data_IF_241590357601
#
_entry.id   IF_241590357601
#
_cell.length_a   1.000
_cell.length_b   1.000
_cell.length_c   1.000
_cell.angle_alpha   90.00
_cell.angle_beta   90.00
_cell.angle_gamma   90.00
#
_symmetry.space_group_name_H-M   'P 1'
#
loop_
_entity.id
_entity.type
_entity.pdbx_description
1 polymer ?
#
# COMPACT_ATOMS: atom_id res chain seq x y z
N UNK A 1 -8.48 11.20 5.54
CA UNK A 1 -6.43 10.90 6.10
C UNK A 1 -7.05 9.88 7.02
N UNK A 2 -6.47 8.81 7.14
CA UNK A 2 -6.51 8.10 7.93
C UNK A 2 -5.21 8.45 8.67
N UNK A 3 -5.06 8.27 10.15
CA UNK A 3 -3.33 8.35 10.98
C UNK A 3 -2.73 6.96 11.29
N UNK A 4 -1.88 6.87 10.27
CA UNK A 4 -1.28 5.75 9.43
C UNK A 4 0.52 5.74 10.76
N UNK A 5 0.52 4.65 11.28
CA UNK A 5 2.19 4.63 12.13
C UNK A 5 3.20 4.67 11.26
N UNK A 6 4.42 5.22 11.36
CA UNK A 6 5.46 5.32 10.99
C UNK A 6 6.79 4.33 11.70
N UNK A 7 7.42 4.13 10.79
CA UNK A 7 9.03 3.58 11.50
C UNK A 7 9.75 5.04 12.31
N UNK A 8 9.65 5.33 13.26
CA UNK A 8 10.29 6.10 14.10
C UNK A 8 11.88 5.44 14.10
N UNK A 9 13.03 5.60 13.93
CA UNK A 9 14.21 4.84 14.13
C UNK A 9 14.46 4.67 15.61
N UNK A 10 13.91 5.27 16.65
CA UNK A 10 13.75 5.04 17.51
C UNK A 10 12.60 3.82 18.16
N UNK A 11 12.57 2.10 18.80
CA UNK A 11 11.57 1.27 18.54
C UNK A 11 10.29 1.36 19.27
N UNK A 12 9.99 2.80 19.16
CA UNK A 12 8.41 2.95 19.72
C UNK A 12 7.72 3.73 18.35
N UNK A 13 6.57 2.54 18.23
CA UNK A 13 5.69 3.09 17.04
C UNK A 13 4.73 4.37 17.33
N UNK A 14 5.52 5.89 17.91
CA UNK A 14 5.09 6.85 18.43
C UNK A 14 4.32 7.47 17.44
N UNK A 15 5.03 7.58 16.48
CA UNK A 15 4.42 8.52 15.36
C UNK A 15 3.68 8.23 14.55
N UNK A 16 3.02 8.99 14.01
CA UNK A 16 2.14 8.71 12.83
C UNK A 16 2.23 10.47 11.70
N UNK A 17 1.38 9.62 10.57
CA UNK A 17 1.14 10.61 9.44
C UNK A 17 0.07 10.62 8.82
N UNK A 18 -0.61 11.26 8.49
CA UNK A 18 -1.95 11.60 7.73
C UNK A 18 -1.77 11.21 6.61
N UNK A 19 -2.42 10.07 6.30
CA UNK A 19 -2.38 9.34 4.52
C UNK A 19 -4.00 9.04 4.03
N UNK A 20 -3.89 9.90 2.99
CA UNK A 20 -4.99 9.63 2.21
C UNK A 20 -4.61 8.05 1.51
N UNK A 21 -5.30 7.08 1.97
CA UNK A 21 -5.20 5.65 1.89
C UNK A 21 -6.29 5.21 0.97
N UNK A 22 -6.82 6.12 -0.09
CA UNK A 22 -7.66 5.99 -1.19
C UNK A 22 -6.25 6.13 -2.18
N UNK A 23 -5.47 6.62 -2.31
CA UNK A 23 -4.79 7.05 -2.72
C UNK A 23 -3.25 6.79 -3.17
N UNK A 24 -3.16 6.46 -1.60
CA UNK A 24 -1.21 6.62 -1.58
C UNK A 24 -0.59 5.06 -1.72
N UNK A 25 0.27 5.19 -2.54
CA UNK A 25 0.74 3.34 -3.07
C UNK A 25 1.14 2.46 -1.67
N UNK A 26 1.64 3.40 -0.80
CA UNK A 26 2.45 2.32 0.66
C UNK A 26 1.77 2.36 1.08
N UNK A 27 0.23 2.83 1.46
CA UNK A 27 -0.94 2.54 2.61
C UNK A 27 -2.51 2.24 1.71
N UNK A 28 -2.43 1.98 1.07
CA UNK A 28 -3.40 1.71 -0.20
C UNK A 28 -4.50 0.71 0.83
N UNK A 29 -6.14 1.01 0.76
CA UNK A 29 -6.72 0.55 1.08
C UNK A 29 -6.83 0.67 2.53
N UNK A 30 -5.55 1.01 3.53
CA UNK A 30 -5.35 1.18 4.63
C UNK A 30 -4.48 1.62 5.22
N UNK A 31 -3.78 1.71 6.52
CA UNK A 31 -2.44 1.58 7.26
C UNK A 31 -1.88 0.54 7.23
N UNK A 32 -0.40 0.31 6.22
CA UNK A 32 0.58 -0.60 6.56
C UNK A 32 1.13 -0.81 7.70
N UNK A 33 1.32 0.09 8.51
CA UNK A 33 1.68 0.38 9.68
C UNK A 33 0.40 0.69 11.04
N UNK A 34 -0.05 -0.14 11.80
CA UNK A 34 -1.01 0.32 12.50
C UNK A 34 -0.17 1.34 13.58
N UNK A 35 -1.70 2.35 13.71
CA UNK A 35 -1.12 3.18 14.67
C UNK A 35 -2.60 3.28 15.79
N UNK A 36 -2.52 3.65 17.09
CA UNK A 36 -3.66 3.69 18.23
C UNK A 36 -4.69 2.69 17.39
N UNK A 37 -5.86 3.00 17.80
CA UNK A 37 -7.18 1.94 17.11
C UNK A 37 -6.88 1.38 15.85
N UNK A 38 -5.89 2.14 14.93
CA UNK A 38 -6.35 2.02 13.37
C UNK A 38 -5.06 0.65 12.76
N UNK A 39 -6.01 -0.44 12.73
CA UNK A 39 -5.36 -1.31 12.17
C UNK A 39 -4.50 -1.30 10.49
N UNK A 40 -3.02 -2.29 10.84
CA UNK A 40 -2.78 -2.83 9.66
C UNK A 40 -3.51 -3.53 8.24
N UNK A 41 -4.33 -2.95 7.59
CA UNK A 41 -5.29 -3.36 7.08
C UNK A 41 -4.47 -3.01 5.52
N UNK A 42 -3.59 -2.08 5.15
CA UNK A 42 -3.15 -1.06 4.15
C UNK A 42 -2.37 -2.49 3.46
N UNK A 43 -2.39 -2.35 2.14
CA UNK A 43 -1.33 -2.65 1.00
C UNK A 43 -0.32 -1.94 0.96
N UNK A 44 0.71 -1.94 0.25
CA UNK A 44 1.77 -1.46 -0.09
C UNK A 44 1.58 -2.14 -1.62
N UNK A 45 1.17 -1.14 -2.44
CA UNK A 45 0.96 -1.46 -4.21
C UNK A 45 2.61 -1.07 -5.07
N UNK A 46 3.60 -0.95 -4.48
CA UNK A 46 4.59 -0.84 -4.92
C UNK A 46 5.74 -1.85 -4.70
N UNK A 47 5.21 -3.49 -3.74
CA UNK A 47 5.71 -4.41 -3.81
C UNK A 47 5.12 -5.65 -4.43
N UNK A 48 4.12 -5.37 -5.00
CA UNK A 48 3.70 -6.23 -6.06
C UNK A 48 4.79 -7.45 -7.09
N UNK A 49 5.14 -8.11 -6.82
CA UNK A 49 5.25 -8.58 -7.61
C UNK A 49 5.48 -8.56 -9.19
N UNK A 50 6.25 -8.51 -9.94
CA UNK A 50 6.36 -8.75 -11.58
C UNK A 50 5.54 -7.53 -12.15
N UNK A 51 4.36 -6.76 -11.06
CA UNK A 51 4.49 -5.39 -11.23
C UNK A 51 5.37 -4.09 -12.32
N UNK A 52 5.51 -3.39 -12.85
CA UNK A 52 5.77 -2.51 -13.26
C UNK A 52 5.25 -1.11 -13.12
N UNK A 53 3.71 -1.08 -13.33
CA UNK A 53 2.87 -0.03 -13.46
C UNK A 53 2.54 0.08 -12.42
N UNK A 54 1.74 0.27 -11.21
CA UNK A 54 0.94 0.35 -10.15
C UNK A 54 0.18 1.33 -9.69
N UNK A 55 -0.68 1.42 -9.28
CA UNK A 55 -1.64 2.49 -8.60
C UNK A 55 -2.96 2.39 -7.64
N UNK A 56 -2.79 2.86 -6.81
CA UNK A 56 -4.13 3.21 -5.73
C UNK A 56 -5.46 3.76 -6.23
N UNK A 57 -6.59 2.89 -6.48
CA UNK A 57 -7.36 3.35 -7.01
C UNK A 57 -8.56 3.21 -5.85
N UNK A 58 -9.15 4.07 -4.91
CA UNK A 58 -10.16 3.90 -4.35
C UNK A 58 -9.58 2.92 -3.02
N UNK A 59 -8.45 2.81 -2.60
CA UNK A 59 -8.20 1.90 -1.50
C UNK A 59 -8.15 0.74 -2.17
N UNK A 60 -7.71 0.22 -3.59
CA UNK A 60 -7.60 -0.92 -4.33
C UNK A 60 -6.06 -0.90 -4.92
N UNK A 61 -5.50 -1.73 -5.05
CA UNK A 61 -4.15 -1.60 -5.79
C UNK A 61 -4.66 -1.86 -7.32
N UNK A 62 -3.96 -1.64 -7.84
CA UNK A 62 -4.35 -1.48 -9.48
C UNK A 62 -3.13 -2.18 -10.41
N UNK A 63 -3.13 -2.60 -10.79
CA UNK A 63 -1.92 -3.00 -11.79
C UNK A 63 -2.12 -3.30 -12.89
N UNK A 64 -1.56 -2.20 -13.83
CA UNK A 64 -1.93 -1.92 -15.55
C UNK A 64 -0.37 -2.28 -16.45
N UNK A 65 0.57 -2.84 -15.78
CA UNK A 65 1.54 -3.21 -16.89
C UNK A 65 2.36 -4.52 -15.76
N UNK A 66 2.71 -5.32 -16.04
CA UNK A 66 3.86 -6.49 -15.50
C UNK A 66 5.22 -6.30 -16.77
N UNK A 67 5.76 -7.11 -15.91
CA UNK A 67 7.43 -7.33 -16.36
C UNK A 67 7.38 -8.22 -17.46
N UNK A 68 7.84 -8.16 -18.39
CA UNK A 68 8.47 -9.06 -19.39
C UNK A 68 8.04 -10.56 -18.51
N UNK A 69 7.63 -11.47 -19.51
CA UNK A 69 7.10 -12.59 -19.27
C UNK A 69 6.34 -12.85 -18.04
N UNK A 70 5.56 -11.95 -17.34
CA UNK A 70 4.61 -12.35 -16.44
C UNK A 70 3.06 -11.31 -17.33
N UNK A 71 2.01 -12.32 -16.54
CA UNK A 71 0.82 -12.15 -17.11
C UNK A 71 0.26 -11.28 -16.08
N UNK A 72 -0.61 -10.52 -16.72
CA UNK A 72 -1.91 -9.51 -15.24
C UNK A 72 -2.88 -10.62 -15.16
N UNK A 73 -2.97 -10.78 -13.83
CA UNK A 73 -3.87 -11.72 -13.36
C UNK A 73 -5.17 -10.61 -11.94
N UNK A 74 -6.32 -10.59 -13.41
CA UNK A 74 -7.40 -9.18 -12.69
C UNK A 74 -6.74 -8.23 -12.70
N UNK A 75 -6.67 -7.55 -11.85
CA UNK A 75 -6.57 -5.88 -11.71
C UNK A 75 -5.45 -5.72 -10.51
N UNK A 76 -4.77 -6.82 -10.08
CA UNK A 76 -3.70 -6.51 -8.79
C UNK A 76 -2.85 -7.13 -8.34
N UNK A 77 -2.46 -8.21 -9.72
CA UNK A 77 -1.47 -9.15 -9.58
C UNK A 77 -0.75 -9.23 -11.02
N UNK A 78 0.60 -9.79 -10.83
CA UNK A 78 1.29 -10.64 -12.43
C UNK A 78 1.85 -11.60 -11.47
N UNK A 79 1.42 -12.70 -12.77
CA UNK A 79 2.08 -14.47 -12.34
C UNK A 79 2.78 -14.40 -13.40
#
# INVERSE_FOLDING_TARGET
MTKCGVYDQTASRTGFECIDTKTNLESCGGCTIAYGSEPATGVDCTNIPGATVFGCESGVCAVTQCKEGWSLVGSSACE
#
